data_IF_287861953454
#
_entry.id   IF_287861953454
#
_cell.length_a   1.000
_cell.length_b   1.000
_cell.length_c   1.000
_cell.angle_alpha   90.00
_cell.angle_beta   90.00
_cell.angle_gamma   90.00
#
_symmetry.space_group_name_H-M   'P 1'
#
loop_
_entity.id
_entity.type
_entity.pdbx_description
1 polymer ?
#
# COMPACT_ATOMS: atom_id res chain seq x y z
N UNK A 1 -21.51 20.08 -52.62
CA UNK A 1 -21.20 19.18 -51.75
C UNK A 1 -20.12 18.39 -50.90
N UNK A 2 -19.58 18.72 -49.76
CA UNK A 2 -18.18 18.72 -49.47
C UNK A 2 -18.41 17.75 -48.84
N UNK A 3 -17.81 16.25 -48.34
CA UNK A 3 -17.95 15.26 -47.50
C UNK A 3 -17.53 15.60 -46.27
N UNK A 4 -18.00 15.14 -45.10
CA UNK A 4 -17.60 15.25 -43.85
C UNK A 4 -16.14 14.27 -43.82
N UNK A 5 -15.02 14.93 -43.14
CA UNK A 5 -14.07 14.00 -42.42
C UNK A 5 -14.83 12.79 -41.56
N UNK A 6 -14.29 11.91 -41.66
CA UNK A 6 -14.54 10.78 -40.09
C UNK A 6 -13.31 11.08 -39.25
N UNK A 7 -14.08 11.19 -37.97
CA UNK A 7 -12.97 10.84 -36.97
C UNK A 7 -12.77 9.54 -36.56
N UNK A 8 -11.28 9.09 -36.21
CA UNK A 8 -10.49 8.26 -35.79
C UNK A 8 -11.14 7.79 -34.50
N UNK A 9 -11.90 6.72 -34.28
CA UNK A 9 -12.24 5.64 -33.33
C UNK A 9 -10.94 4.94 -32.60
N UNK A 10 -11.16 5.06 -31.22
CA UNK A 10 -11.10 4.02 -30.27
C UNK A 10 -9.24 3.78 -30.06
N UNK A 11 -9.45 4.25 -28.61
CA UNK A 11 -8.46 3.55 -27.74
C UNK A 11 -8.37 1.90 -27.33
N UNK A 12 -7.77 1.47 -27.68
CA UNK A 12 -8.09 0.25 -27.18
C UNK A 12 -7.84 -0.12 -25.30
N UNK A 13 -8.79 -0.22 -25.19
CA UNK A 13 -8.73 -0.78 -23.56
C UNK A 13 -9.02 -2.23 -23.53
N UNK A 14 -7.38 -2.38 -22.86
CA UNK A 14 -6.89 -3.48 -22.51
C UNK A 14 -7.54 -3.83 -21.28
N UNK A 15 -8.36 -5.33 -21.00
CA UNK A 15 -9.78 -5.76 -20.57
C UNK A 15 -8.79 -6.01 -19.40
N UNK A 16 -9.25 -5.91 -18.14
CA UNK A 16 -9.20 -6.65 -16.58
C UNK A 16 -10.30 -7.49 -16.71
N UNK A 17 -10.50 -8.53 -16.45
CA UNK A 17 -11.41 -9.80 -16.32
C UNK A 17 -12.55 -9.30 -15.39
N UNK A 18 -13.72 -8.50 -16.61
CA UNK A 18 -14.72 -7.44 -15.39
C UNK A 18 -15.50 -8.73 -14.68
N UNK A 19 -15.16 -9.72 -13.50
CA UNK A 19 -16.12 -10.56 -12.80
C UNK A 19 -17.77 -9.66 -12.40
N UNK A 20 -18.68 -10.72 -12.66
CA UNK A 20 -19.92 -9.49 -12.13
C UNK A 20 -20.04 -10.08 -11.39
N UNK A 21 -19.02 -10.29 -9.73
CA UNK A 21 -19.18 -10.86 -8.96
C UNK A 21 -18.76 -9.38 -7.44
N UNK A 22 -17.83 -8.52 -8.36
CA UNK A 22 -17.08 -7.52 -7.43
C UNK A 22 -18.43 -6.91 -6.81
N UNK A 23 -18.24 -7.12 -4.93
CA UNK A 23 -18.51 -6.18 -4.10
C UNK A 23 -18.34 -4.59 -4.35
N UNK A 24 -17.04 -4.61 -4.63
CA UNK A 24 -16.29 -3.20 -4.34
C UNK A 24 -15.34 -3.07 -5.71
N UNK A 25 -15.26 -2.36 -6.50
CA UNK A 25 -14.40 -2.32 -7.68
C UNK A 25 -13.93 -0.26 -7.43
N UNK A 26 -12.55 -0.90 -7.16
CA UNK A 26 -11.84 0.28 -7.85
C UNK A 26 -11.37 0.58 -9.47
N UNK A 27 -11.29 1.76 -9.46
CA UNK A 27 -10.77 2.20 -10.89
C UNK A 27 -9.92 3.61 -10.87
N UNK A 28 -8.34 3.70 -11.63
CA UNK A 28 -7.43 4.38 -11.44
C UNK A 28 -8.15 5.04 -10.70
N UNK A 29 -7.54 4.76 -9.34
CA UNK A 29 -7.88 5.30 -7.81
C UNK A 29 -6.27 6.27 -7.51
N UNK A 30 -6.57 7.19 -7.32
CA UNK A 30 -5.67 8.22 -6.56
C UNK A 30 -6.12 9.20 -5.52
N UNK A 31 -5.20 8.97 -4.08
CA UNK A 31 -6.00 10.07 -2.98
C UNK A 31 -3.90 10.55 -2.86
N UNK A 32 -4.30 12.19 -3.35
CA UNK A 32 -3.21 12.75 -2.68
C UNK A 32 -3.25 13.52 -1.87
N UNK A 33 -2.66 14.01 -0.95
CA UNK A 33 -2.47 14.52 0.18
C UNK A 33 -1.57 16.19 0.03
N UNK A 34 -1.80 17.03 0.25
CA UNK A 34 -1.25 18.29 0.11
C UNK A 34 -0.73 18.51 1.21
N UNK A 35 0.76 18.44 1.02
CA UNK A 35 1.67 19.22 2.27
C UNK A 35 1.40 20.01 2.62
N UNK A 36 1.22 21.09 3.77
CA UNK A 36 1.27 22.42 4.06
C UNK A 36 2.56 23.02 3.76
N UNK A 37 2.58 23.79 2.82
CA UNK A 37 3.90 24.77 2.86
C UNK A 37 3.11 25.72 3.75
N UNK A 38 4.57 26.28 4.16
CA UNK A 38 4.48 27.55 4.43
C UNK A 38 3.78 28.99 4.30
N UNK A 39 2.38 29.71 4.85
CA UNK A 39 2.05 30.80 4.41
C UNK A 39 2.73 31.63 3.20
N UNK A 40 3.97 31.53 3.68
CA UNK A 40 5.09 32.14 2.92
C UNK A 40 4.90 31.55 1.42
N UNK A 41 5.37 30.27 1.47
CA UNK A 41 5.98 29.92 0.52
C UNK A 41 4.31 29.71 -0.77
N UNK A 42 3.22 29.88 -0.11
CA UNK A 42 1.71 29.92 -1.25
C UNK A 42 1.87 31.06 -1.63
N UNK A 43 2.74 32.25 -1.49
CA UNK A 43 2.64 33.44 -1.76
C UNK A 43 3.34 33.76 -2.93
N UNK A 44 4.63 32.99 -3.02
CA UNK A 44 5.91 32.81 -3.49
C UNK A 44 5.15 32.52 -4.72
N UNK A 45 3.96 31.33 -4.96
CA UNK A 45 3.64 30.62 -6.01
C UNK A 45 4.26 29.28 -6.49
N UNK A 46 5.36 28.94 -4.88
CA UNK A 46 5.59 27.47 -4.71
C UNK A 46 4.53 26.49 -4.82
N UNK A 47 4.49 26.13 -5.70
CA UNK A 47 3.18 24.41 -5.45
C UNK A 47 3.77 23.25 -4.03
N UNK A 48 3.08 23.32 -3.40
CA UNK A 48 3.29 22.64 -2.08
C UNK A 48 3.48 21.07 -2.58
N UNK A 49 4.81 20.55 -1.79
CA UNK A 49 4.48 19.08 -2.05
C UNK A 49 3.08 18.43 -1.74
N UNK A 50 2.69 17.55 -2.89
CA UNK A 50 2.03 15.90 -2.51
C UNK A 50 2.63 14.99 -2.49
N UNK A 51 1.66 14.29 -1.59
CA UNK A 51 2.22 13.28 -0.82
C UNK A 51 1.17 12.23 -2.11
N UNK A 52 1.78 10.73 -2.48
CA UNK A 52 1.14 9.96 -3.90
C UNK A 52 0.60 9.05 -2.52
N UNK A 53 -0.16 9.16 -1.74
CA UNK A 53 -0.68 7.85 -0.93
C UNK A 53 -0.85 6.43 -1.47
N UNK A 54 -2.03 6.80 -2.50
CA UNK A 54 -2.78 6.02 -3.20
C UNK A 54 -2.48 6.51 -5.01
N UNK A 55 -1.67 5.63 -5.87
CA UNK A 55 -1.33 6.44 -7.20
C UNK A 55 -2.11 5.45 -8.56
N UNK A 56 -2.94 5.73 -8.86
CA UNK A 56 -3.14 4.57 -10.38
C UNK A 56 -4.15 3.14 -9.52
N UNK A 57 -4.61 2.97 -8.75
CA UNK A 57 -4.78 1.74 -8.22
C UNK A 57 -6.13 1.17 -8.57
N UNK A 58 -6.24 -0.01 -9.61
CA UNK A 58 -7.14 -0.88 -9.76
C UNK A 58 -7.40 -1.96 -9.18
N UNK A 59 -8.61 -2.35 -8.57
CA UNK A 59 -8.80 -3.63 -7.48
C UNK A 59 -10.28 -3.75 -7.68
N UNK A 60 -10.49 -5.19 -7.84
CA UNK A 60 -11.52 -5.57 -7.37
C UNK A 60 -11.99 -6.62 -6.11
N UNK A 61 -12.88 -6.38 -5.51
CA UNK A 61 -13.07 -7.08 -3.90
C UNK A 61 -14.32 -7.79 -4.28
N UNK A 62 -14.32 -9.32 -5.03
CA UNK A 62 -15.40 -10.67 -4.78
C UNK A 62 -16.04 -10.18 -3.44
N UNK A 63 -17.41 -10.40 -3.58
CA UNK A 63 -18.30 -10.86 -2.42
C UNK A 63 -17.57 -12.61 -1.41
N UNK A 64 -17.90 -12.58 -0.49
CA UNK A 64 -17.27 -13.27 0.39
C UNK A 64 -16.11 -13.85 0.55
N UNK A 65 -15.13 -13.19 -0.50
CA UNK A 65 -13.66 -13.09 -0.23
C UNK A 65 -13.03 -12.57 0.85
N UNK A 66 -11.48 -13.06 1.56
CA UNK A 66 -11.05 -12.42 1.94
C UNK A 66 -9.40 -11.33 1.16
N UNK A 67 -9.27 -10.41 1.18
CA UNK A 67 -8.78 -9.79 0.23
C UNK A 67 -7.27 -9.23 1.48
N UNK A 68 -6.54 -10.34 1.27
CA UNK A 68 -5.39 -9.32 2.21
C UNK A 68 -4.64 -8.48 1.20
N UNK A 69 -4.48 -6.99 2.13
CA UNK A 69 -3.73 -5.94 1.44
C UNK A 69 -2.30 -5.57 2.48
N UNK A 70 -1.15 -6.31 1.85
CA UNK A 70 -0.30 -6.37 2.73
C UNK A 70 0.98 -5.21 1.93
N UNK A 71 1.92 -5.12 2.56
CA UNK A 71 2.88 -4.47 1.86
C UNK A 71 3.67 -3.54 3.58
N UNK A 72 5.04 -2.77 3.49
CA UNK A 72 5.92 -2.02 4.21
C UNK A 72 4.62 -1.20 4.89
N UNK A 73 5.14 -0.12 6.09
CA UNK A 73 4.41 0.55 6.44
C UNK A 73 4.65 2.03 5.62
N UNK A 74 3.46 3.11 5.68
CA UNK A 74 3.56 3.97 4.98
C UNK A 74 3.42 3.69 3.35
N UNK A 75 2.87 1.91 2.55
CA UNK A 75 2.53 1.79 1.42
C UNK A 75 1.49 2.13 0.99
N UNK A 76 0.07 2.98 2.09
CA UNK A 76 -1.45 3.35 1.64
C UNK A 76 -2.32 2.68 1.67
N UNK A 77 -2.18 1.60 3.06
CA UNK A 77 -3.18 0.46 2.82
C UNK A 77 -3.98 1.13 3.58
N UNK A 78 -4.05 1.64 4.76
CA UNK A 78 -4.64 2.16 5.43
C UNK A 78 -5.53 3.14 4.54
N UNK A 79 -4.82 4.18 3.96
CA UNK A 79 -5.29 4.91 2.92
C UNK A 79 -6.70 4.44 1.77
N UNK A 80 -5.83 3.81 1.43
CA UNK A 80 -7.17 2.93 0.53
C UNK A 80 -8.27 2.38 1.43
N UNK A 81 -8.17 1.32 2.43
CA UNK A 81 -9.46 0.95 3.02
C UNK A 81 -10.43 2.12 3.51
N UNK A 82 -9.76 3.14 4.04
CA UNK A 82 -10.30 4.31 4.10
C UNK A 82 -11.33 5.02 3.08
N UNK A 83 -10.57 5.05 2.19
CA UNK A 83 -10.79 5.31 0.55
C UNK A 83 -12.32 5.24 0.19
N UNK A 84 -12.46 3.14 0.04
CA UNK A 84 -13.36 2.12 -0.37
C UNK A 84 -14.32 3.04 1.23
N UNK A 85 -14.46 3.02 2.57
CA UNK A 85 -15.03 3.50 3.23
C UNK A 85 -15.77 5.28 2.88
N UNK A 86 -15.39 6.15 2.36
CA UNK A 86 -15.27 7.57 1.99
C UNK A 86 -14.91 8.16 2.97
N UNK A 87 -14.27 7.90 3.76
CA UNK A 87 -13.20 8.57 4.72
C UNK A 87 -12.14 9.44 4.45
N UNK A 88 -11.51 8.78 3.21
CA UNK A 88 -10.95 9.83 2.67
C UNK A 88 -11.09 9.73 0.94
N UNK A 89 -11.36 11.16 0.77
CA UNK A 89 -11.83 11.92 -1.07
C UNK A 89 -11.14 11.02 -1.40
N UNK A 90 -10.91 10.66 -2.96
CA UNK A 90 -10.23 10.48 -3.75
C UNK A 90 -10.17 11.43 -4.80
N UNK A 91 -8.93 11.59 -5.16
CA UNK A 91 -8.08 13.31 -5.64
C UNK A 91 -8.79 12.94 -7.09
N UNK A 92 -8.81 11.28 -7.48
CA UNK A 92 -8.91 11.16 -9.36
C UNK A 92 -9.77 9.78 -9.33
N UNK A 93 -9.99 9.12 -10.72
CA UNK A 93 -10.90 7.54 -10.59
C UNK A 93 -11.99 7.71 -9.62
N UNK A 94 -12.43 6.52 -9.14
CA UNK A 94 -13.28 5.92 -8.68
C UNK A 94 -13.94 4.95 -8.14
N UNK A 95 -14.31 4.60 -6.89
CA UNK A 95 -14.96 3.29 -6.21
C UNK A 95 -16.12 3.17 -6.12
N UNK A 96 -16.92 2.24 -7.07
CA UNK A 96 -18.11 1.61 -7.35
C UNK A 96 -18.53 0.41 -6.46
N UNK A 97 -19.41 0.27 -5.46
CA UNK A 97 -20.20 -0.35 -4.38
C UNK A 97 -21.43 -0.81 -5.20
N UNK A 98 -21.27 -2.19 -5.43
CA UNK A 98 -22.29 -3.44 -5.83
C UNK A 98 -22.98 -3.85 -4.54
N UNK A 99 -24.05 -3.31 -3.73
CA UNK A 99 -24.51 -3.95 -2.54
C UNK A 99 -26.17 -4.60 -3.31
N UNK A 100 -26.13 -5.59 -2.06
CA UNK A 100 -26.87 -6.51 -2.01
C UNK A 100 -28.69 -5.56 -2.70
N UNK A 101 -28.35 -5.00 -1.71
CA UNK A 101 -30.11 -4.21 -1.47
C UNK A 101 -29.81 -2.84 -2.09
N UNK A 102 -28.92 -2.46 -2.42
CA UNK A 102 -28.56 -0.61 -2.73
C UNK A 102 -28.60 -0.91 -4.36
N UNK A 103 -28.11 -1.67 -4.87
CA UNK A 103 -27.46 -1.68 -6.37
C UNK A 103 -26.42 -1.19 -6.49
N UNK A 104 -26.13 -0.69 -7.67
CA UNK A 104 -24.45 0.09 -7.92
C UNK A 104 -24.87 1.60 -7.59
N UNK A 105 -23.79 1.72 -6.42
CA UNK A 105 -23.32 3.18 -6.17
C UNK A 105 -22.14 3.75 -6.24
N UNK A 106 -21.49 4.94 -6.53
CA UNK A 106 -20.40 5.29 -6.83
C UNK A 106 -19.82 6.19 -5.56
N UNK A 107 -19.25 5.73 -4.50
CA UNK A 107 -18.96 6.24 -3.66
C UNK A 107 -18.04 7.58 -3.41
N UNK A 108 -17.04 7.48 -4.10
CA UNK A 108 -16.15 8.88 -4.88
C UNK A 108 -17.30 10.03 -4.69
N UNK A 109 -18.84 9.18 -5.44
CA UNK A 109 -19.10 10.90 -5.53
C UNK A 109 -20.46 11.40 -4.33
N UNK A 110 -20.34 9.99 -3.27
CA UNK A 110 -21.42 10.25 -2.26
C UNK A 110 -20.86 11.46 -1.24
N UNK A 111 -21.58 12.31 -0.25
CA UNK A 111 -21.31 12.81 0.74
C UNK A 111 -22.59 13.06 1.38
N UNK A 112 -22.45 13.27 2.49
CA UNK A 112 -23.49 14.27 3.77
C UNK A 112 -23.99 12.51 4.05
N UNK A 113 -25.40 12.89 4.11
CA UNK A 113 -26.65 11.71 4.30
C UNK A 113 -26.17 10.27 3.88
N UNK A 114 -26.52 10.54 2.11
CA UNK A 114 -25.99 9.13 1.54
C UNK A 114 -24.67 8.55 2.05
N UNK A 115 -23.82 9.24 2.07
CA UNK A 115 -22.59 8.33 2.39
C UNK A 115 -22.13 7.91 3.97
N UNK A 116 -23.33 8.34 5.04
CA UNK A 116 -23.72 8.24 6.25
C UNK A 116 -24.30 6.89 6.37
N UNK A 117 -25.27 6.58 5.48
CA UNK A 117 -26.54 5.61 4.93
C UNK A 117 -25.45 4.90 4.23
N UNK A 118 -24.31 4.10 3.22
CA UNK A 118 -23.56 3.64 2.73
C UNK A 118 -23.00 3.03 3.24
N UNK A 119 -22.09 3.92 4.63
CA UNK A 119 -21.65 3.24 5.93
C UNK A 119 -22.06 2.04 6.73
N UNK A 120 -23.23 2.09 7.00
CA UNK A 120 -24.06 0.81 7.08
C UNK A 120 -24.23 -0.38 6.84
N UNK A 121 -23.50 -0.56 5.60
CA UNK A 121 -23.56 -1.98 4.52
C UNK A 121 -21.96 -2.17 4.99
N UNK A 122 -21.00 -0.64 5.00
CA UNK A 122 -19.75 -1.08 4.79
C UNK A 122 -19.12 -0.25 5.95
N UNK A 123 -18.22 -1.00 6.96
CA UNK A 123 -17.87 -1.04 8.59
C UNK A 123 -16.13 -1.25 8.80
N UNK A 124 -15.36 -0.63 9.56
CA UNK A 124 -14.04 -0.61 9.66
C UNK A 124 -14.15 -1.20 11.26
N UNK A 125 -13.09 -2.12 11.13
CA UNK A 125 -11.75 -2.48 12.84
C UNK A 125 -10.82 -1.83 12.51
N UNK A 126 -10.69 -0.77 13.58
CA UNK A 126 -9.19 -0.13 13.30
C UNK A 126 -8.14 -0.78 14.50
N UNK A 127 -7.20 -0.75 13.81
CA UNK A 127 -5.64 -1.14 14.42
C UNK A 127 -5.73 -1.06 15.97
N UNK A 128 -6.09 0.25 16.68
CA UNK A 128 -5.74 0.43 18.51
C UNK A 128 -7.60 0.24 18.88
N UNK A 129 -7.58 -1.29 19.33
CA UNK A 129 -9.23 -1.19 20.01
C UNK A 129 -9.32 -0.31 21.36
N UNK A 130 -8.44 0.05 21.67
CA UNK A 130 -8.18 1.36 22.76
C UNK A 130 -8.74 2.36 22.44
N UNK A 131 -8.48 2.92 21.35
CA UNK A 131 -8.39 4.08 20.45
C UNK A 131 -10.45 4.17 19.78
N UNK A 132 -10.33 2.91 19.40
CA UNK A 132 -11.46 2.49 18.78
C UNK A 132 -13.19 2.56 19.53
N UNK A 133 -12.53 2.56 21.32
CA UNK A 133 -14.16 2.27 22.27
C UNK A 133 -13.98 3.93 22.63
N UNK A 134 -14.95 4.03 22.77
CA UNK A 134 -15.05 5.71 23.72
C UNK A 134 -14.67 5.18 25.33
N UNK A 135 -13.74 5.60 26.00
CA UNK A 135 -13.34 5.74 27.41
C UNK A 135 -14.46 5.79 28.15
N UNK A 136 -15.58 6.88 28.13
CA UNK A 136 -16.67 6.95 28.65
C UNK A 136 -17.94 6.44 29.01
N UNK A 137 -17.71 5.20 27.92
CA UNK A 137 -19.22 4.73 27.88
C UNK A 137 -18.80 3.22 28.10
N UNK A 138 -20.00 2.33 28.58
CA UNK A 138 -19.88 1.16 28.86
C UNK A 138 -19.71 0.32 27.42
N UNK A 139 -19.76 -0.87 27.86
CA UNK A 139 -19.13 -1.62 26.53
C UNK A 139 -20.72 -2.04 25.44
N UNK A 140 -21.89 -1.78 26.26
CA UNK A 140 -23.47 -2.16 26.12
C UNK A 140 -23.48 -0.67 24.85
N UNK A 141 -23.06 0.56 25.53
CA UNK A 141 -23.32 1.89 24.73
C UNK A 141 -22.28 1.78 23.82
N UNK A 142 -21.12 1.28 23.82
CA UNK A 142 -20.02 1.67 22.78
C UNK A 142 -20.03 0.43 21.78
N UNK A 143 -20.91 -0.73 21.82
CA UNK A 143 -21.22 -1.79 20.99
C UNK A 143 -22.53 -1.17 20.17
N UNK A 144 -23.73 -0.55 20.92
CA UNK A 144 -24.96 -0.39 20.69
C UNK A 144 -25.14 0.99 20.04
N UNK A 145 -24.11 1.86 19.93
CA UNK A 145 -23.94 3.06 19.42
C UNK A 145 -24.66 2.85 18.02
N UNK A 146 -23.52 2.02 17.29
CA UNK A 146 -24.37 2.03 15.66
C UNK A 146 -25.92 1.93 15.34
N UNK A 147 -26.34 1.37 16.52
CA UNK A 147 -28.35 0.75 16.05
C UNK A 147 -28.85 2.12 16.57
N UNK A 148 -28.06 2.82 17.56
CA UNK A 148 -28.77 4.05 18.17
C UNK A 148 -28.81 5.17 17.09
N UNK A 149 -27.65 5.31 16.05
CA UNK A 149 -27.28 6.44 15.31
C UNK A 149 -28.29 6.15 14.02
N UNK A 150 -28.16 4.70 13.33
CA UNK A 150 -28.81 4.52 12.36
C UNK A 150 -30.18 3.75 12.06
N UNK A 151 -30.58 3.17 13.25
CA UNK A 151 -31.93 2.53 13.19
C UNK A 151 -32.57 3.39 14.25
N UNK A 152 -32.18 4.20 15.09
CA UNK A 152 -32.72 4.71 16.73
C UNK A 152 -33.40 4.09 17.82
N UNK A 153 -32.89 2.65 17.48
CA UNK A 153 -32.78 1.86 18.32
C UNK A 153 -32.60 2.00 19.75
N UNK A 154 -33.74 1.96 20.80
CA UNK A 154 -33.72 1.71 22.65
C UNK A 154 -34.15 0.78 23.55
N UNK A 155 -33.50 0.97 24.47
CA UNK A 155 -33.87 0.09 25.37
C UNK A 155 -33.91 -1.35 25.56
N UNK A 156 -34.84 -2.32 26.22
CA UNK A 156 -34.50 -3.67 25.63
C UNK A 156 -34.18 -4.38 24.22
N UNK A 157 -34.77 -3.48 23.15
CA UNK A 157 -34.50 -4.43 21.99
C UNK A 157 -32.87 -4.06 21.64
N UNK A 158 -32.60 -2.66 21.77
CA UNK A 158 -30.65 -2.09 21.91
C UNK A 158 -30.04 -3.12 22.32
N UNK A 159 -30.61 -3.78 23.71
CA UNK A 159 -30.10 -4.84 24.50
C UNK A 159 -29.61 -5.78 23.99
N UNK A 160 -30.69 -6.71 23.23
CA UNK A 160 -30.61 -7.83 23.16
C UNK A 160 -30.36 -7.83 21.68
N UNK A 161 -29.83 -6.58 20.80
CA UNK A 161 -29.31 -6.55 19.30
C UNK A 161 -27.44 -7.02 19.97
N UNK A 162 -27.43 -6.26 20.97
CA UNK A 162 -25.87 -5.89 21.91
C UNK A 162 -25.58 -7.56 22.34
N UNK A 163 -26.63 -7.72 23.21
CA UNK A 163 -26.14 -8.89 23.43
C UNK A 163 -26.22 -10.24 22.56
N UNK A 164 -26.59 -10.78 21.68
CA UNK A 164 -26.34 -11.03 20.09
C UNK A 164 -25.22 -10.98 19.64
N UNK A 165 -24.49 -9.87 19.70
CA UNK A 165 -23.59 -9.54 18.78
C UNK A 165 -22.41 -9.62 19.87
N UNK A 166 -22.50 -9.41 21.03
CA UNK A 166 -21.42 -9.67 22.23
C UNK A 166 -21.25 -11.62 22.05
N UNK A 167 -22.21 -12.20 22.36
CA UNK A 167 -22.08 -13.57 22.18
C UNK A 167 -21.40 -14.18 20.95
N UNK A 168 -21.79 -14.15 19.74
CA UNK A 168 -21.02 -13.82 18.32
C UNK A 168 -19.30 -13.78 18.23
N UNK A 169 -18.96 -12.79 19.27
CA UNK A 169 -17.73 -12.83 19.11
C UNK A 169 -17.44 -12.89 20.09
N UNK A 170 -17.81 -14.40 21.19
CA UNK A 170 -17.68 -15.12 22.47
C UNK A 170 -17.16 -14.17 23.88
N UNK A 171 -18.01 -13.02 23.83
CA UNK A 171 -17.73 -12.53 25.13
C UNK A 171 -19.01 -12.58 25.85
N UNK A 172 -18.99 -14.25 26.61
CA UNK A 172 -20.04 -14.65 27.19
C UNK A 172 -19.57 -15.26 28.52
N UNK A 173 -20.71 -15.22 29.86
CA UNK A 173 -22.11 -14.75 29.56
C UNK A 173 -21.70 -13.14 29.32
N UNK A 174 -22.49 -12.86 28.72
CA UNK A 174 -22.96 -11.60 28.18
C UNK A 174 -22.86 -10.27 29.36
N UNK A 175 -23.79 -10.45 30.65
CA UNK A 175 -24.32 -9.83 32.06
C UNK A 175 -22.86 -9.24 32.58
N UNK A 176 -21.51 -9.88 31.93
CA UNK A 176 -20.45 -9.66 32.70
C UNK A 176 -19.73 -8.62 32.05
N UNK A 177 -20.00 -8.69 30.67
CA UNK A 177 -19.54 -7.19 29.83
C UNK A 177 -20.18 -6.41 30.02
N UNK A 178 -21.67 -6.01 29.77
CA UNK A 178 -22.27 -4.61 29.30
C UNK A 178 -22.44 -3.76 29.68
N UNK A 179 -21.98 -3.87 30.83
CA UNK A 179 -21.84 -2.75 32.04
C UNK A 179 -20.17 -2.31 32.48
N UNK A 180 -19.32 -3.05 31.87
CA UNK A 180 -17.79 -2.99 32.19
C UNK A 180 -17.46 -1.40 31.01
N UNK A 181 -16.34 -1.09 31.35
CA UNK A 181 -15.61 -0.21 30.54
C UNK A 181 -14.87 -1.06 29.76
N UNK A 182 -14.35 -0.05 28.64
CA UNK A 182 -13.29 -0.29 27.88
C UNK A 182 -11.70 -0.77 28.71
N UNK A 183 -11.38 0.38 29.88
CA UNK A 183 -10.06 0.05 30.63
C UNK A 183 -10.35 -1.19 31.58
N UNK A 184 -11.62 -2.09 31.82
CA UNK A 184 -11.95 -3.25 32.56
C UNK A 184 -11.41 -4.33 31.41
N UNK A 185 -11.40 -4.31 30.14
CA UNK A 185 -11.06 -5.58 29.69
C UNK A 185 -9.61 -5.69 29.03
N UNK A 186 -9.79 -7.09 28.84
CA UNK A 186 -8.00 -7.32 28.35
C UNK A 186 -8.09 -6.83 26.59
N UNK A 187 -6.94 -7.03 26.20
CA UNK A 187 -6.77 -6.07 24.85
C UNK A 187 -7.36 -7.37 23.26
N UNK A 188 -7.61 -8.78 23.80
CA UNK A 188 -8.27 -9.82 23.24
C UNK A 188 -9.66 -9.68 23.47
N UNK A 189 -10.45 -8.97 25.12
CA UNK A 189 -11.66 -8.82 24.78
C UNK A 189 -12.00 -7.55 24.41
N UNK A 190 -11.14 -6.49 24.59
CA UNK A 190 -11.19 -4.88 23.99
C UNK A 190 -11.37 -5.37 22.07
N UNK A 191 -10.79 -6.02 21.33
CA UNK A 191 -10.83 -6.34 20.63
C UNK A 191 -12.27 -7.49 19.36
N UNK A 192 -12.66 -8.30 20.63
CA UNK A 192 -14.03 -8.79 20.45
C UNK A 192 -14.95 -7.71 20.58
N UNK A 193 -14.72 -6.52 21.69
CA UNK A 193 -15.83 -5.77 21.64
C UNK A 193 -16.14 -4.76 19.75
N UNK A 194 -14.93 -4.50 19.73
CA UNK A 194 -14.46 -3.93 18.56
C UNK A 194 -15.07 -4.57 17.26
N UNK A 195 -14.92 -5.82 17.10
CA UNK A 195 -15.86 -6.48 15.91
C UNK A 195 -17.12 -6.80 16.26
N UNK A 196 -18.02 -6.93 17.56
CA UNK A 196 -19.01 -6.95 17.65
C UNK A 196 -19.67 -5.87 17.43
N UNK A 197 -19.03 -4.52 17.17
CA UNK A 197 -19.25 -2.77 17.03
C UNK A 197 -19.35 -2.86 15.55
N UNK A 198 -18.50 -3.75 14.70
CA UNK A 198 -18.67 -3.44 13.25
C UNK A 198 -19.49 -4.12 13.12
N UNK A 199 -19.75 -5.56 13.49
CA UNK A 199 -20.68 -6.29 12.49
C UNK A 199 -21.94 -5.97 12.99
N UNK A 200 -22.87 -5.09 14.47
CA UNK A 200 -24.35 -5.07 14.85
C UNK A 200 -24.86 -4.72 13.89
N UNK A 201 -24.52 -4.19 12.40
CA UNK A 201 -25.45 -3.51 11.51
C UNK A 201 -25.39 -4.14 10.97
N UNK A 202 -24.60 -5.50 10.52
CA UNK A 202 -25.07 -6.32 9.88
C UNK A 202 -24.47 -6.20 7.78
N UNK A 203 -23.12 -5.48 8.14
CA UNK A 203 -22.57 -5.00 7.12
C UNK A 203 -22.74 -5.75 5.89
N UNK A 204 -22.04 -5.67 4.51
CA UNK A 204 -21.55 -6.65 3.50
C UNK A 204 -20.08 -6.65 3.58
N UNK A 205 -19.46 -5.85 4.11
CA UNK A 205 -17.99 -5.08 3.76
C UNK A 205 -17.32 -5.00 4.78
N UNK A 206 -16.61 -5.59 5.57
CA UNK A 206 -15.56 -5.03 7.00
C UNK A 206 -14.17 -5.00 6.11
N UNK A 207 -13.42 -3.72 6.32
CA UNK A 207 -12.01 -3.44 6.57
C UNK A 207 -12.01 -3.45 7.61
N UNK A 208 -10.98 -4.33 7.94
CA UNK A 208 -10.02 -5.05 8.93
C UNK A 208 -8.86 -4.33 8.98
N UNK A 209 -8.63 -3.36 9.85
CA UNK A 209 -6.80 -2.99 9.55
C UNK A 209 -6.51 -2.98 10.84
N UNK A 210 -4.97 -3.50 10.62
CA UNK A 210 -4.06 -4.58 11.62
C UNK A 210 -5.29 -4.91 12.46
N UNK A 211 -6.15 -6.07 12.04
CA UNK A 211 -6.96 -6.08 13.62
C UNK A 211 -6.68 -6.72 14.49
N UNK A 212 -4.96 -7.68 14.81
CA UNK A 212 -4.61 -8.30 15.66
C UNK A 212 -2.83 -7.92 15.91
N UNK A 213 -2.72 -6.82 15.52
CA UNK A 213 -1.40 -6.41 15.67
C UNK A 213 -0.67 -6.11 17.19
N UNK A 214 -1.82 -5.55 17.97
CA UNK A 214 -1.44 -5.41 18.91
C UNK A 214 -1.73 -6.36 20.08
N UNK A 215 -1.75 -7.61 19.61
CA UNK A 215 -1.93 -8.36 20.50
C UNK A 215 -0.95 -9.58 20.96
N UNK A 216 -1.13 -10.45 21.65
CA UNK A 216 -0.18 -11.88 22.06
C UNK A 216 -0.36 -12.98 21.28
N UNK A 217 0.26 -13.38 20.76
CA UNK A 217 0.49 -14.42 19.79
C UNK A 217 -0.42 -15.74 19.56
N UNK A 218 -0.79 -16.14 21.03
CA UNK A 218 -1.69 -17.38 21.51
C UNK A 218 -3.39 -16.63 20.88
N UNK A 219 -3.69 -14.98 21.52
CA UNK A 219 -4.75 -14.15 21.31
C UNK A 219 -5.08 -14.02 19.59
N UNK A 220 -3.86 -14.00 19.03
CA UNK A 220 -4.16 -13.33 17.49
C UNK A 220 -4.68 -14.38 16.56
N UNK A 221 -4.31 -15.61 17.01
CA UNK A 221 -4.93 -17.14 16.30
C UNK A 221 -6.27 -17.06 16.52
N UNK A 222 -7.09 -16.61 17.83
CA UNK A 222 -8.02 -16.86 18.07
C UNK A 222 -8.97 -15.45 17.45
N UNK A 223 -8.43 -14.41 17.20
CA UNK A 223 -9.04 -13.58 16.77
C UNK A 223 -9.75 -13.22 15.24
N UNK A 224 -8.24 -13.96 14.36
CA UNK A 224 -8.62 -14.42 13.33
C UNK A 224 -9.26 -15.51 13.30
N UNK A 225 -9.32 -16.90 13.48
CA UNK A 225 -10.31 -17.77 13.40
C UNK A 225 -11.84 -17.34 13.63
N UNK A 226 -11.84 -16.30 14.71
CA UNK A 226 -13.14 -15.25 14.95
C UNK A 226 -13.47 -14.67 13.57
N UNK A 227 -12.55 -13.95 13.26
CA UNK A 227 -12.95 -13.65 11.92
C UNK A 227 -14.16 -14.33 11.13
N UNK A 228 -12.54 -15.50 10.31
CA UNK A 228 -13.15 -16.50 9.52
C UNK A 228 -15.09 -17.03 9.92
N UNK A 229 -15.26 -17.28 11.06
CA UNK A 229 -16.33 -17.92 11.53
C UNK A 229 -17.48 -16.89 11.45
N UNK A 230 -17.19 -15.40 11.64
CA UNK A 230 -17.68 -14.15 11.25
C UNK A 230 -18.30 -14.05 10.06
N UNK A 231 -17.40 -14.54 9.08
CA UNK A 231 -17.35 -14.51 7.38
C UNK A 231 -18.12 -15.19 7.30
N UNK A 232 -18.32 -16.73 7.61
CA UNK A 232 -19.03 -17.88 7.08
C UNK A 232 -20.60 -17.87 7.40
N UNK A 233 -20.77 -17.83 8.89
CA UNK A 233 -22.16 -17.14 9.50
C UNK A 233 -22.57 -15.84 8.70
N UNK A 234 -22.02 -14.91 8.72
CA UNK A 234 -22.65 -13.51 8.35
C UNK A 234 -22.21 -13.53 6.81
N UNK A 235 -21.75 -13.85 5.68
CA UNK A 235 -21.29 -13.78 4.86
C UNK A 235 -20.67 -12.50 4.44
N UNK A 236 -19.78 -11.97 4.93
CA UNK A 236 -19.23 -10.84 5.19
C UNK A 236 -18.08 -11.86 4.24
N UNK A 237 -17.89 -10.00 3.39
CA UNK A 237 -16.52 -9.79 2.83
C UNK A 237 -15.63 -8.80 3.69
N UNK A 238 -14.25 -9.39 3.21
CA UNK A 238 -13.14 -9.04 4.31
C UNK A 238 -11.83 -7.95 3.47
N UNK A 239 -11.30 -6.75 3.84
CA UNK A 239 -10.61 -6.53 3.34
C UNK A 239 -9.87 -6.33 4.17
N UNK A 240 -8.33 -7.28 4.34
CA UNK A 240 -7.45 -7.51 5.69
C UNK A 240 -6.30 -6.66 5.16
N UNK A 241 -6.00 -6.12 5.92
CA UNK A 241 -4.71 -4.87 6.31
C UNK A 241 -4.09 -5.59 7.35
N UNK A 242 -2.72 -5.87 6.51
CA UNK A 242 -1.39 -6.30 7.34
C UNK A 242 -0.25 -5.81 6.58
N UNK A 243 0.83 -5.86 7.75
CA UNK A 243 1.99 -5.63 7.66
C UNK A 243 2.78 -7.46 7.89
N UNK A 244 1.86 -8.41 8.30
CA UNK A 244 2.23 -9.39 8.77
C UNK A 244 1.93 -10.72 7.57
N UNK A 245 2.51 -11.16 6.83
CA UNK A 245 2.36 -12.34 5.52
C UNK A 245 1.56 -13.74 6.42
N UNK A 246 2.59 -14.09 7.64
CA UNK A 246 2.38 -15.21 8.02
C UNK A 246 0.84 -15.03 8.15
N UNK A 247 0.07 -13.96 9.20
CA UNK A 247 -1.47 -13.59 9.06
C UNK A 247 -1.85 -13.83 7.97
N UNK A 248 -1.80 -13.16 7.15
CA UNK A 248 -2.27 -12.87 5.78
C UNK A 248 -2.06 -14.28 4.91
N UNK A 249 -1.40 -15.11 4.96
CA UNK A 249 -1.49 -16.57 4.18
C UNK A 249 -2.61 -17.65 4.99
N UNK A 250 -2.74 -17.13 6.70
CA UNK A 250 -4.05 -18.10 7.33
C UNK A 250 -5.29 -17.73 6.53
N UNK A 251 -5.54 -16.29 6.60
CA UNK A 251 -7.06 -16.21 6.43
C UNK A 251 -7.37 -15.73 4.93
N UNK A 252 -6.20 -14.63 4.42
CA UNK A 252 -6.79 -14.43 2.77
C UNK A 252 -6.71 -15.43 2.01
N UNK A 253 -7.90 -15.50 1.07
CA UNK A 253 -8.05 -15.77 -0.33
C UNK A 253 -7.47 -15.33 -1.52
N UNK A 254 -7.34 -13.96 -1.60
CA UNK A 254 -6.30 -13.45 -2.86
C UNK A 254 -5.45 -12.53 -1.31
N UNK A 255 -4.49 -11.74 -2.26
CA UNK A 255 -3.41 -11.26 -1.44
C UNK A 255 -3.33 -9.60 -2.47
N UNK A 256 -3.19 -8.61 -2.70
CA UNK A 256 -2.43 -7.56 -3.25
C UNK A 256 -1.40 -6.87 -2.39
N UNK A 257 -0.31 -6.83 -3.03
CA UNK A 257 1.03 -6.19 -2.64
C UNK A 257 1.10 -4.98 -3.16
N UNK A 258 1.00 -3.97 -1.83
CA UNK A 258 1.27 -3.03 -1.92
C UNK A 258 2.34 -1.97 -1.59
N UNK A 259 3.38 -1.31 -2.61
CA UNK A 259 4.49 -0.38 -2.45
C UNK A 259 4.44 0.92 -2.62
N UNK A 260 4.54 1.71 -2.31
CA UNK A 260 4.57 2.93 -2.62
C UNK A 260 3.14 3.17 -3.33
N UNK A 261 1.92 3.20 -2.79
CA UNK A 261 0.70 3.91 -3.39
C UNK A 261 0.17 2.46 -4.41
N UNK A 262 0.91 2.03 -4.78
CA UNK A 262 0.47 1.30 -5.89
C UNK A 262 0.24 -0.14 -5.53
N UNK A 263 -0.39 -1.06 -6.83
CA UNK A 263 -0.61 -2.57 -6.46
C UNK A 263 0.62 -3.21 -7.53
N UNK A 264 1.76 -3.89 -7.08
CA UNK A 264 3.05 -4.21 -7.64
C UNK A 264 2.58 -5.51 -7.97
N UNK A 265 1.87 -6.65 -7.45
CA UNK A 265 1.36 -7.73 -7.49
C UNK A 265 0.20 -8.04 -6.47
N UNK A 266 -0.49 -8.89 -7.56
CA UNK A 266 -1.75 -9.67 -6.82
C UNK A 266 -2.36 -10.84 -7.71
N UNK A 267 -2.68 -11.76 -6.70
CA UNK A 267 -3.26 -12.58 -7.08
C UNK A 267 -3.78 -13.87 -5.69
N UNK A 268 -4.13 -15.28 -6.31
CA UNK A 268 -4.27 -16.30 -4.72
C UNK A 268 -3.85 -16.23 -4.09
N UNK A 269 -3.63 -16.23 -2.57
CA UNK A 269 -2.95 -16.18 -1.77
C UNK A 269 -1.93 -17.76 -2.09
N UNK A 270 -1.69 -18.65 -2.29
CA UNK A 270 -1.19 -19.46 -2.80
C UNK A 270 -0.16 -19.41 -3.40
N UNK A 271 -0.92 -18.51 -4.73
CA UNK A 271 0.69 -18.48 -5.51
C UNK A 271 1.29 -17.77 -5.39
N UNK A 272 0.96 -16.15 -4.81
CA UNK A 272 1.77 -15.53 -4.35
C UNK A 272 3.19 -16.05 -3.22
N UNK A 273 2.75 -17.02 -2.53
CA UNK A 273 3.72 -17.92 -1.23
C UNK A 273 4.24 -18.59 -2.32
N UNK A 274 4.28 -19.39 -3.38
CA UNK A 274 4.34 -20.32 -3.98
C UNK A 274 5.37 -20.03 -5.44
N UNK A 275 4.88 -18.76 -6.13
CA UNK A 275 5.76 -18.65 -7.39
C UNK A 275 5.31 -17.00 -7.69
N UNK A 276 5.92 -16.41 -6.35
CA UNK A 276 6.18 -14.78 -6.27
C UNK A 276 6.59 -14.16 -7.20
N UNK A 277 6.16 -13.03 -8.02
CA UNK A 277 7.14 -12.74 -9.41
C UNK A 277 7.79 -11.48 -8.99
N UNK A 278 7.08 -10.52 -8.65
CA UNK A 278 7.32 -9.36 -7.96
C UNK A 278 9.24 -9.24 -7.46
N UNK A 279 9.78 -8.76 -7.60
CA UNK A 279 11.24 -8.77 -6.82
C UNK A 279 10.84 -8.10 -5.53
N UNK A 280 10.41 -7.21 -5.09
CA UNK A 280 9.86 -6.54 -3.96
C UNK A 280 9.14 -7.85 -3.47
N UNK A 281 7.98 -8.73 -3.52
CA UNK A 281 7.13 -9.85 -2.88
C UNK A 281 7.95 -11.02 -2.96
N UNK A 282 9.02 -11.21 -3.26
CA UNK A 282 10.09 -12.36 -3.04
C UNK A 282 10.57 -11.67 -2.57
N UNK A 283 11.26 -10.47 -1.69
CA UNK A 283 12.02 -10.26 -0.72
C UNK A 283 11.07 -10.17 0.73
N UNK A 284 10.06 -9.17 0.18
CA UNK A 284 9.07 -9.56 1.98
C UNK A 284 8.93 -11.16 2.08
N UNK A 285 8.87 -11.86 1.41
CA UNK A 285 8.59 -13.63 1.46
C UNK A 285 9.76 -14.21 2.53
N UNK A 286 10.85 -13.67 1.83
CA UNK A 286 12.60 -13.95 2.63
C UNK A 286 12.86 -13.35 3.81
N UNK A 287 12.07 -12.53 4.26
CA UNK A 287 11.94 -11.49 5.24
C UNK A 287 11.11 -12.57 6.17
N UNK A 288 10.19 -12.77 6.18
CA UNK A 288 9.31 -14.07 7.06
C UNK A 288 10.28 -14.99 7.86
N UNK A 289 10.91 -14.70 9.24
CA UNK A 289 11.79 -16.06 10.19
C UNK A 289 10.68 -17.34 10.08
N UNK A 290 11.79 -17.90 9.56
CA UNK A 290 11.40 -19.60 9.78
C UNK A 290 12.05 -19.73 10.85
N UNK A 291 10.97 -20.62 11.61
CA UNK A 291 11.88 -21.39 12.65
C UNK A 291 12.80 -22.68 12.75
N UNK A 292 13.64 -22.41 11.96
CA UNK A 292 14.77 -22.95 11.50
C UNK A 292 16.42 -22.43 11.61
N UNK A 293 16.83 -23.28 13.04
CA UNK A 293 18.08 -22.54 13.65
C UNK A 293 19.42 -22.98 12.70
N UNK A 294 19.19 -23.70 11.44
CA UNK A 294 20.37 -23.54 10.59
C UNK A 294 20.08 -22.57 9.50
N UNK A 295 19.00 -22.07 9.58
CA UNK A 295 18.97 -20.97 7.80
C UNK A 295 19.35 -19.63 8.02
N UNK A 296 20.34 -19.42 7.79
CA UNK A 296 20.93 -17.93 7.43
C UNK A 296 19.87 -17.09 6.86
N UNK A 297 19.35 -16.05 7.43
CA UNK A 297 18.95 -14.70 7.02
C UNK A 297 19.50 -14.40 5.92
N UNK A 298 19.20 -14.19 4.78
CA UNK A 298 19.51 -14.04 3.49
C UNK A 298 20.39 -12.65 3.57
N UNK A 299 21.40 -12.67 2.83
CA UNK A 299 21.93 -10.84 3.00
C UNK A 299 21.35 -10.07 1.86
N UNK A 300 20.58 -10.76 0.93
CA UNK A 300 19.41 -10.15 -0.24
C UNK A 300 18.65 -9.27 0.10
N UNK A 301 18.57 -9.07 1.30
CA UNK A 301 16.84 -8.19 1.87
C UNK A 301 17.36 -6.59 0.64
N UNK A 302 16.21 -6.31 0.44
CA UNK A 302 16.10 -4.52 -0.73
C UNK A 302 16.92 -3.49 0.08
N UNK A 303 17.90 -2.70 -0.45
CA UNK A 303 19.01 -2.27 -0.34
C UNK A 303 18.04 -0.93 0.43
N UNK A 304 18.68 0.07 0.84
CA UNK A 304 18.27 1.49 1.50
C UNK A 304 17.43 1.69 2.38
N UNK A 305 16.36 2.61 2.14
CA UNK A 305 15.02 3.29 2.79
C UNK A 305 14.01 3.06 1.84
N UNK A 306 12.80 3.58 2.42
CA UNK A 306 11.55 3.21 1.53
C UNK A 306 12.01 4.80 1.02
N UNK A 307 11.72 5.05 -0.52
CA UNK A 307 11.74 6.49 -1.04
C UNK A 307 10.76 6.99 -0.63
N UNK A 308 10.83 8.35 -0.69
CA UNK A 308 9.65 9.57 -0.40
C UNK A 308 8.61 9.44 -1.52
N UNK A 309 7.39 9.47 -0.58
CA UNK A 309 6.25 8.53 -1.34
C UNK A 309 5.39 10.94 -2.11
N UNK A 310 6.06 11.40 -1.20
CA UNK A 310 5.74 12.96 -2.58
C UNK A 310 7.00 13.11 -3.57
N UNK A 311 7.85 12.12 -3.95
CA UNK A 311 8.49 12.53 -4.86
C UNK A 311 9.00 11.12 -5.25
N UNK A 312 7.95 9.97 -5.63
CA UNK A 312 8.25 8.61 -6.30
C UNK A 312 9.67 8.79 -7.31
N UNK A 313 9.76 7.32 -7.10
CA UNK A 313 11.30 7.31 -8.34
C UNK A 313 10.85 7.15 -9.47
N UNK A 314 11.32 7.02 -10.64
CA UNK A 314 10.55 6.98 -12.14
C UNK A 314 10.42 5.74 -12.33
N UNK A 315 9.58 5.72 -13.07
CA UNK A 315 8.78 4.15 -13.34
C UNK A 315 8.34 3.45 -12.53
N UNK A 316 9.01 1.78 -12.27
CA UNK A 316 9.10 1.14 -11.20
C UNK A 316 9.71 1.83 -10.02
N UNK A 317 8.86 2.25 -8.91
CA UNK A 317 9.13 3.01 -7.46
C UNK A 317 9.81 2.09 -6.70
N UNK A 318 10.09 0.63 -6.85
CA UNK A 318 10.71 -0.37 -5.99
C UNK A 318 12.16 -0.41 -6.79
N UNK A 319 12.61 0.16 -8.17
CA UNK A 319 13.97 0.02 -8.43
C UNK A 319 15.43 0.88 -7.85
N UNK A 320 15.36 1.49 -6.82
CA UNK A 320 16.32 1.48 -6.42
C UNK A 320 16.78 0.68 -5.18
N UNK A 321 15.38 -0.06 -4.59
CA UNK A 321 15.92 -1.33 -3.93
C UNK A 321 15.89 -2.54 -4.32
N UNK A 322 15.52 -2.51 -5.89
CA UNK A 322 15.47 -3.93 -6.22
C UNK A 322 16.91 -4.70 -7.23
N UNK A 323 17.17 -5.58 -6.39
CA UNK A 323 18.94 -6.21 -7.12
C UNK A 323 18.26 -6.78 -8.48
N UNK A 324 17.73 -7.27 -8.80
CA UNK A 324 16.69 -7.33 -10.68
C UNK A 324 16.55 -6.51 -11.25
N UNK A 325 16.83 -4.67 -10.65
CA UNK A 325 16.39 -3.93 -11.94
C UNK A 325 17.47 -3.85 -12.75
N UNK A 326 16.44 -3.70 -14.09
CA UNK A 326 17.14 -3.39 -15.40
C UNK A 326 16.93 -2.22 -16.15
N UNK A 327 17.45 -1.76 -17.35
CA UNK A 327 17.83 -0.56 -17.88
C UNK A 327 16.45 0.35 -17.63
N UNK A 328 15.51 -0.17 -18.37
CA UNK A 328 13.78 0.32 -18.40
C UNK A 328 13.52 0.73 -17.31
N UNK A 329 14.32 -0.01 -15.91
CA UNK A 329 13.38 0.56 -14.42
C UNK A 329 12.81 1.57 -13.86
N UNK A 330 13.91 2.68 -14.34
CA UNK A 330 13.64 4.22 -14.29
C UNK A 330 15.02 4.81 -13.46
N UNK A 331 16.21 4.63 -13.77
CA UNK A 331 16.99 5.44 -13.22
C UNK A 331 17.40 6.83 -13.59
N UNK A 332 17.55 7.22 -12.32
CA UNK A 332 17.58 8.89 -12.23
C UNK A 332 19.00 9.04 -11.38
N UNK A 333 19.56 10.97 -11.37
CA UNK A 333 20.00 11.29 -10.93
C UNK A 333 20.62 11.30 -9.15
N UNK A 334 19.03 10.96 -8.78
CA UNK A 334 18.93 10.52 -7.03
C UNK A 334 19.16 9.12 -6.91
N UNK A 335 19.46 8.57 -7.98
CA UNK A 335 20.51 6.65 -7.93
C UNK A 335 21.91 7.17 -8.16
N UNK A 336 22.27 8.05 -8.67
CA UNK A 336 23.48 8.32 -8.84
C UNK A 336 24.20 9.03 -8.07
N UNK A 337 23.44 9.50 -6.52
CA UNK A 337 23.35 10.50 -5.23
C UNK A 337 23.69 9.55 -4.49
N UNK A 338 23.19 8.49 -4.35
CA UNK A 338 22.51 7.41 -3.64
C UNK A 338 24.00 6.35 -3.62
N UNK A 339 24.46 5.92 -5.01
CA UNK A 339 25.47 5.53 -5.37
C UNK A 339 27.15 5.81 -4.63
N UNK A 340 26.98 6.76 -5.19
CA UNK A 340 28.49 7.44 -4.57
C UNK A 340 28.24 7.61 -2.64
N UNK A 341 27.17 8.42 -2.22
CA UNK A 341 26.70 8.16 -0.82
C UNK A 341 27.29 7.00 0.32
N UNK A 342 26.71 5.97 -0.99
CA UNK A 342 27.04 4.52 -0.57
C UNK A 342 28.46 3.75 -0.33
N UNK A 343 28.98 4.14 -1.45
CA UNK A 343 30.47 3.80 -1.65
C UNK A 343 31.12 4.63 -0.93
N UNK A 344 31.16 6.15 -0.58
CA UNK A 344 31.74 6.35 0.75
C UNK A 344 31.79 6.22 2.05
N UNK A 345 30.63 5.85 2.51
CA UNK A 345 29.94 5.15 3.98
C UNK A 345 30.88 3.95 3.86
N UNK A 346 31.07 3.35 3.15
CA UNK A 346 32.07 1.54 3.29
C UNK A 346 33.75 2.70 3.42
N UNK A 347 34.02 3.29 2.97
CA UNK A 347 35.61 4.01 3.05
C UNK A 347 35.93 4.50 3.54
N UNK A 348 37.24 4.00 4.46
CA UNK A 348 37.87 5.12 5.45
C UNK A 348 37.72 6.83 5.05
N UNK A 349 37.43 7.31 5.88
CA UNK A 349 37.68 8.95 5.73
C UNK A 349 38.40 9.74 5.09
N UNK A 350 39.60 9.19 5.10
CA UNK A 350 40.91 10.14 4.52
C UNK A 350 41.09 9.50 2.95
N UNK A 351 40.21 8.52 2.51
CA UNK A 351 40.15 8.59 1.49
C UNK A 351 38.72 9.69 0.38
N UNK A 352 37.62 8.61 1.05
CA UNK A 352 36.58 9.03 0.59
C UNK A 352 36.28 11.10 0.63
N UNK A 353 36.70 11.44 1.69
CA UNK A 353 37.18 12.88 2.03
C UNK A 353 37.83 14.20 0.68
N UNK A 354 38.45 13.04 0.18
CA UNK A 354 39.13 13.90 -1.24
C UNK A 354 38.66 13.31 -2.27
N UNK A 355 37.98 12.15 -2.56
CA UNK A 355 36.85 11.95 -3.43
C UNK A 355 35.81 12.97 -3.70
N UNK A 356 34.87 13.28 -2.47
CA UNK A 356 33.74 13.94 -2.34
C UNK A 356 34.23 15.58 -2.23
N UNK A 357 35.22 15.66 -2.14
CA UNK A 357 36.24 17.04 -2.43
C UNK A 357 35.76 17.92 -4.13
N UNK A 358 35.97 16.23 -4.65
CA UNK A 358 36.66 16.04 -6.12
C UNK A 358 34.92 16.38 -6.54
N UNK A 359 34.02 15.54 -6.50
CA UNK A 359 32.69 15.79 -7.00
C UNK A 359 32.05 16.88 -7.05
N UNK A 360 32.33 17.44 -5.40
CA UNK A 360 31.66 18.57 -4.95
C UNK A 360 29.85 18.42 -4.83
N UNK A 361 29.80 19.06 -5.02
CA UNK A 361 28.22 19.56 -4.39
C UNK A 361 26.75 18.37 -4.99
N UNK A 362 26.38 17.14 -4.32
CA UNK A 362 25.37 16.92 -5.00
C UNK A 362 23.97 17.26 -4.69
N UNK A 363 23.86 18.02 -4.33
CA UNK A 363 22.13 19.03 -4.35
C UNK A 363 21.74 19.04 -5.40
N UNK A 364 22.07 18.75 -6.50
CA UNK A 364 21.98 19.15 -7.75
C UNK A 364 21.37 17.93 -8.30
N UNK A 365 21.80 16.42 -7.68
CA UNK A 365 21.47 15.47 -8.26
C UNK A 365 19.62 14.92 -7.26
N UNK A 366 19.34 15.66 -6.65
CA UNK A 366 17.99 15.82 -5.88
C UNK A 366 17.05 15.91 -6.52
N UNK A 367 17.04 15.89 -7.71
CA UNK A 367 15.71 15.79 -8.57
C UNK A 367 15.46 14.71 -9.08
N UNK A 368 14.35 14.15 -9.81
CA UNK A 368 13.93 12.92 -10.57
C UNK A 368 14.03 13.36 -11.77
N UNK A 369 15.58 13.18 -12.40
CA UNK A 369 16.10 13.48 -13.79
C UNK A 369 16.44 12.39 -14.66
N UNK A 370 16.44 12.54 -15.52
CA UNK A 370 16.75 11.43 -16.55
C UNK A 370 18.20 11.89 -17.23
N UNK A 371 18.81 13.01 -16.70
CA UNK A 371 20.25 13.25 -16.87
C UNK A 371 20.48 13.87 -15.78
N UNK A 372 21.41 13.68 -15.40
CA UNK A 372 22.99 14.04 -14.46
C UNK A 372 24.05 15.15 -14.87
N UNK A 373 24.32 16.10 -14.31
CA UNK A 373 25.67 16.94 -14.26
C UNK A 373 26.19 17.07 -13.18
N UNK A 374 27.11 16.46 -12.41
CA UNK A 374 27.68 16.35 -11.71
C UNK A 374 29.09 17.60 -11.92
N UNK A 375 28.52 18.96 -11.54
CA UNK A 375 29.67 19.84 -11.81
C UNK A 375 30.79 19.67 -10.53
N UNK A 376 32.03 19.75 -11.42
CA UNK A 376 33.31 19.35 -10.59
C UNK A 376 34.22 20.28 -10.78
N UNK A 377 35.41 20.51 -9.95
CA UNK A 377 36.55 20.98 -10.47
C UNK A 377 37.46 20.37 -11.07
N UNK A 378 37.36 18.55 -10.95
CA UNK A 378 37.95 18.06 -11.93
C UNK A 378 37.32 17.27 -12.31
N UNK A 379 37.13 16.98 -13.86
CA UNK A 379 36.14 15.98 -14.67
C UNK A 379 37.04 14.90 -14.94
N UNK A 380 37.53 15.30 -15.13
CA UNK A 380 38.51 13.91 -15.58
C UNK A 380 38.82 13.00 -14.16
N UNK A 381 39.07 13.49 -13.53
CA UNK A 381 39.33 12.21 -11.82
C UNK A 381 37.85 11.55 -11.18
N UNK A 382 36.61 13.09 -11.89
CA UNK A 382 35.53 12.00 -11.41
C UNK A 382 34.87 11.20 -12.23
N UNK A 383 35.10 11.91 -13.62
CA UNK A 383 34.83 10.64 -14.18
C UNK A 383 35.71 9.28 -14.26
N UNK A 384 37.03 9.41 -14.00
CA UNK A 384 37.67 8.07 -13.49
C UNK A 384 37.37 7.28 -11.87
N UNK A 385 36.85 8.22 -10.91
CA UNK A 385 36.55 7.61 -10.17
C UNK A 385 35.33 6.87 -10.31
N UNK A 386 34.21 7.38 -10.97
CA UNK A 386 32.84 6.67 -11.69
C UNK A 386 33.29 5.12 -12.17
N UNK A 387 34.52 5.40 -13.36
CA UNK A 387 34.93 4.44 -13.85
C UNK A 387 35.20 2.95 -13.29
N UNK A 388 35.95 3.50 -11.80
CA UNK A 388 36.77 2.83 -10.67
C UNK A 388 35.52 1.59 -10.33
N UNK A 389 34.21 2.60 -9.61
CA UNK A 389 33.67 2.15 -8.66
C UNK A 389 32.27 1.22 -9.78
N UNK A 390 32.08 1.13 -10.94
CA UNK A 390 32.15 0.48 -11.95
C UNK A 390 32.28 -0.67 -11.96
N UNK A 391 33.72 -0.76 -12.27
CA UNK A 391 34.99 -1.59 -12.25
C UNK A 391 34.85 -2.43 -10.80
N UNK A 392 34.87 -1.94 -10.02
CA UNK A 392 34.67 -2.48 -8.70
C UNK A 392 32.98 -3.27 -8.44
N UNK A 393 31.81 -2.84 -8.89
CA UNK A 393 31.08 -3.31 -8.44
C UNK A 393 30.14 -3.11 -9.77
N UNK A 394 30.36 -4.43 -10.48
CA UNK A 394 30.08 -4.58 -12.27
C UNK A 394 28.79 -5.42 -11.97
N UNK A 395 28.38 -5.71 -11.02
CA UNK A 395 26.97 -6.38 -11.01
C UNK A 395 25.89 -5.35 -10.15
N UNK A 396 26.47 -4.24 -10.20
CA UNK A 396 25.24 -3.30 -9.68
C UNK A 396 24.45 -2.95 -10.49
N UNK A 397 22.75 -2.62 -10.19
CA UNK A 397 22.43 -2.63 -10.87
C UNK A 397 22.12 -1.42 -11.50
N UNK A 398 22.15 -0.18 -10.59
CA UNK A 398 22.38 1.23 -11.31
C UNK A 398 23.35 1.49 -12.44
N UNK A 399 24.13 0.58 -13.14
CA UNK A 399 24.90 0.33 -14.20
C UNK A 399 24.10 0.07 -15.93
N UNK A 400 22.92 -0.21 -15.10
CA UNK A 400 22.49 -1.04 -16.34
C UNK A 400 21.49 -0.35 -16.71
N UNK A 401 21.46 1.51 -16.08
CA UNK A 401 20.39 2.72 -16.43
C UNK A 401 21.06 3.22 -17.33
N UNK A 402 22.62 3.29 -17.02
CA UNK A 402 23.26 4.25 -17.41
C UNK A 402 23.47 4.10 -19.53
N UNK A 403 23.00 4.89 -19.90
CA UNK A 403 23.57 4.54 -21.45
C UNK A 403 24.78 5.29 -22.02
N UNK A 404 24.99 6.72 -21.20
CA UNK A 404 25.96 7.57 -21.63
C UNK A 404 26.68 7.89 -20.06
N UNK A 405 27.97 8.14 -19.85
CA UNK A 405 29.07 8.57 -19.09
C UNK A 405 30.31 9.28 -19.29
N UNK A 406 30.44 10.65 -19.45
CA UNK A 406 31.17 11.19 -20.59
C UNK A 406 31.50 12.44 -19.78
N UNK A 407 32.64 13.37 -19.57
CA UNK A 407 33.33 14.46 -19.65
C UNK A 407 32.64 15.78 -20.14
N UNK A 408 31.61 16.69 -19.46
CA UNK A 408 30.86 17.32 -20.57
C UNK A 408 31.78 18.83 -19.68
N UNK A 409 32.13 19.98 -19.96
CA UNK A 409 32.77 21.55 -19.62
C UNK A 409 33.62 21.12 -18.49
N UNK A 410 32.54 21.29 -17.31
CA UNK A 410 33.32 21.61 -16.39
C UNK A 410 33.32 20.40 -15.38
N UNK A 411 32.32 19.60 -15.98
CA UNK A 411 31.76 18.31 -14.94
C UNK A 411 31.93 16.85 -15.91
N UNK A 412 31.05 16.38 -15.75
CA UNK A 412 30.95 15.23 -15.85
C UNK A 412 29.07 14.38 -16.26
N UNK A 413 28.62 14.72 -17.27
CA UNK A 413 27.50 13.75 -18.02
C UNK A 413 27.08 12.62 -18.25
N UNK A 414 25.56 12.67 -17.13
CA UNK A 414 25.18 11.21 -17.39
C UNK A 414 23.44 11.12 -18.09
N UNK A 415 23.44 10.15 -18.99
CA UNK A 415 22.01 9.98 -19.14
C UNK A 415 21.70 8.72 -18.98
N UNK A 416 20.42 8.98 -18.81
CA UNK A 416 19.78 7.24 -17.91
C UNK A 416 18.61 6.92 -18.96
N UNK A 417 18.51 5.82 -19.59
CA UNK A 417 17.31 4.98 -20.18
C UNK A 417 16.02 5.82 -20.17
N UNK A 418 14.99 5.65 -20.89
CA UNK A 418 13.74 6.22 -20.99
C UNK A 418 13.68 5.19 -20.11
N UNK A 419 12.71 5.32 -18.87
CA UNK A 419 11.65 4.63 -17.95
C UNK A 419 10.56 3.68 -18.43
N UNK A 420 10.13 2.69 -18.25
CA UNK A 420 8.79 2.09 -18.46
C UNK A 420 7.91 2.21 -17.50
N UNK A 421 6.89 2.49 -17.11
CA UNK A 421 5.65 2.19 -16.24
C UNK A 421 5.15 1.19 -16.25
N UNK A 422 5.64 0.38 -15.39
CA UNK A 422 4.69 -1.14 -15.34
C UNK A 422 3.09 -1.02 -14.46
N UNK A 423 2.57 -1.61 -15.71
CA UNK A 423 1.39 -1.62 -15.45
C UNK A 423 1.02 -3.07 -15.43
N UNK A 424 -0.11 -3.45 -14.13
CA UNK A 424 -0.33 -4.80 -14.00
C UNK A 424 -0.63 -5.57 -14.90
N UNK A 425 0.00 -6.64 -15.05
CA UNK A 425 -0.55 -7.80 -16.47
C UNK A 425 -0.23 -9.05 -16.02
N UNK A 426 -0.79 -9.95 -16.42
CA UNK A 426 -1.00 -11.17 -16.33
C UNK A 426 -0.11 -12.12 -16.12
N UNK A 427 1.06 -12.60 -15.02
CA UNK A 427 2.03 -13.30 -15.70
C UNK A 427 2.05 -15.02 -14.40
N UNK A 428 1.46 -15.99 -15.22
CA UNK A 428 1.29 -17.09 -14.47
C UNK A 428 0.40 -16.96 -13.71
N UNK A 429 -0.32 -17.57 -12.53
CA UNK A 429 -1.46 -17.31 -11.82
C UNK A 429 -1.63 -16.09 -10.85
N UNK A 430 -0.80 -14.72 -11.47
CA UNK A 430 -0.89 -13.56 -10.63
C UNK A 430 -1.00 -12.33 -11.76
N UNK A 431 -1.28 -11.36 -11.71
CA UNK A 431 -0.65 -10.30 -11.82
C UNK A 431 0.14 -9.39 -11.34
N UNK A 432 1.24 -8.90 -12.15
CA UNK A 432 2.24 -7.96 -11.51
C UNK A 432 2.56 -6.87 -12.15
N UNK A 433 3.26 -5.64 -11.75
CA UNK A 433 3.60 -4.98 -12.45
C UNK A 433 5.25 -4.64 -12.15
N UNK A 434 5.63 -5.38 -13.25
CA UNK A 434 7.28 -5.41 -13.19
C UNK A 434 7.69 -5.64 -14.88
N UNK A 435 8.21 -4.67 -15.29
CA UNK A 435 9.04 -4.62 -16.36
C UNK A 435 9.58 -5.90 -17.00
N UNK A 436 10.15 -6.62 -15.91
CA UNK A 436 10.57 -8.00 -16.08
C UNK A 436 9.68 -9.49 -16.81
N UNK A 437 8.24 -9.00 -16.72
CA UNK A 437 7.45 -9.61 -17.12
C UNK A 437 6.13 -8.52 -18.36
N UNK A 438 6.98 -8.93 -19.48
CA UNK A 438 6.30 -8.06 -20.61
C UNK A 438 5.44 -8.56 -21.06
N UNK A 439 4.43 -7.69 -21.99
CA UNK A 439 3.16 -8.79 -22.53
C UNK A 439 3.35 -9.80 -23.32
N UNK A 440 2.74 -10.86 -23.66
CA UNK A 440 2.89 -11.44 -24.43
C UNK A 440 3.03 -11.25 -26.15
N UNK A 441 2.21 -10.13 -26.22
CA UNK A 441 1.85 -9.53 -27.62
C UNK A 441 3.33 -8.97 -28.12
N UNK A 442 4.55 -8.26 -27.24
CA UNK A 442 5.59 -7.49 -27.60
C UNK A 442 6.78 -8.59 -27.45
#
# INVERSE_FOLDING_TARGET
MPTKPETPTTGTTTGTTTGTDDVVRISDLDVHFALQGSALARLLGRRGRTVKAIDGVNLGLRRGEVLGLVGESGSGKTTLGRAVLGLVPSTAGSITYHGRDRGEVVVSELAGRELRRLRTDMQMVFQDPGAALNPGMTIEEAVGHPLVIHRGLKGEELRGRVAAALEKVGLAPVERYLSKYPADLSGGQKQRAVIARAIILEPEVVIADEPVSMLDMSVRAKILQLMLDLKDELQLTYVYITHDLASAKYVCDRIAIMYLGRIVEIGPTQEIFDNPRHPYTQALLKAIPEPDPDRMVPRDLPRGEIPDAAEPPLGCSFHPRCPQAVAECGWESRDLRALLEEHWTRNPEATYGAERDMVGDLDKLDKPELSAHVGTKDAAGTLALLNRIKAEKPDEPFWRGVETLEEDGNGVAITFTEPTDPALRRAGGVDVACVLYPDPAD
#
